data_IF_038534773756
#
_entry.id   IF_038534773756
#
_cell.length_a   1.000
_cell.length_b   1.000
_cell.length_c   1.000
_cell.angle_alpha   90.00
_cell.angle_beta   90.00
_cell.angle_gamma   90.00
#
_symmetry.space_group_name_H-M   'P 1'
#
loop_
_entity.id
_entity.type
_entity.pdbx_description
1 polymer ?
#
# COMPACT_ATOMS: atom_id res chain seq x y z
N UNK A 1 -11.10 7.20 9.08
CA UNK A 1 -11.24 6.75 7.45
C UNK A 1 -11.27 7.86 6.49
N UNK A 2 -10.50 7.46 5.37
CA UNK A 2 -9.92 8.61 4.45
C UNK A 2 -10.96 7.91 3.58
N UNK A 3 -11.92 9.82 2.83
CA UNK A 3 -12.59 9.07 2.01
C UNK A 3 -12.49 9.09 0.43
N UNK A 4 -11.31 9.58 0.17
CA UNK A 4 -10.26 9.17 -0.98
C UNK A 4 -8.84 9.00 -0.85
N UNK A 5 -8.22 7.76 -0.80
CA UNK A 5 -7.60 7.98 -0.40
C UNK A 5 -6.34 7.51 -2.29
N UNK A 6 -5.32 7.92 -1.87
CA UNK A 6 -4.75 7.83 -2.96
C UNK A 6 -4.17 6.50 -3.34
N UNK A 7 -4.28 5.63 -4.49
CA UNK A 7 -3.78 4.52 -4.78
C UNK A 7 -2.87 4.27 -5.91
N UNK A 8 -2.40 2.82 -6.09
CA UNK A 8 -1.67 2.91 -6.97
C UNK A 8 -1.97 1.81 -7.78
N UNK A 9 -2.01 1.74 -8.92
CA UNK A 9 -2.28 0.50 -10.21
C UNK A 9 -1.51 -0.82 -9.54
N UNK A 10 -1.51 -2.06 -9.93
CA UNK A 10 -0.62 -3.12 -9.74
C UNK A 10 0.25 -3.03 -10.48
N UNK A 11 0.57 -2.67 -11.54
CA UNK A 11 1.54 -2.37 -12.74
C UNK A 11 2.14 -0.99 -12.18
N UNK A 12 1.65 -0.48 -11.53
CA UNK A 12 2.84 0.98 -11.51
C UNK A 12 4.05 0.36 -11.05
N UNK A 13 5.16 1.03 -11.12
CA UNK A 13 6.52 0.88 -11.04
C UNK A 13 6.76 1.46 -9.30
N UNK A 14 7.36 0.67 -8.48
CA UNK A 14 8.27 1.02 -6.96
C UNK A 14 8.46 2.10 -6.92
N UNK A 15 9.41 3.08 -8.24
CA UNK A 15 9.99 4.58 -8.42
C UNK A 15 8.14 5.40 -8.39
N UNK A 16 7.46 5.37 -9.62
CA UNK A 16 6.35 5.58 -9.26
C UNK A 16 5.46 5.94 -7.51
N UNK A 17 5.56 4.84 -7.09
CA UNK A 17 4.54 4.52 -5.71
C UNK A 17 5.52 5.33 -4.40
N UNK A 18 6.96 5.34 -5.08
CA UNK A 18 8.05 6.14 -4.03
C UNK A 18 7.40 8.08 -4.25
N UNK A 19 7.26 8.38 -5.91
CA UNK A 19 7.01 9.52 -6.17
C UNK A 19 5.83 10.11 -5.98
N UNK A 20 4.67 8.73 -5.35
CA UNK A 20 3.41 9.08 -5.42
C UNK A 20 3.42 9.40 -3.66
N UNK A 21 4.48 9.00 -2.63
CA UNK A 21 4.34 9.01 -1.51
C UNK A 21 5.31 10.35 -1.08
N UNK A 22 6.54 10.84 -2.02
CA UNK A 22 7.42 11.92 -1.17
C UNK A 22 6.00 13.01 -2.19
N UNK A 23 5.31 13.10 -2.96
CA UNK A 23 4.43 14.27 -3.35
C UNK A 23 2.96 14.17 -2.73
N UNK A 24 2.40 13.43 -1.99
CA UNK A 24 1.79 13.11 -0.70
C UNK A 24 1.99 13.88 0.37
N UNK A 25 3.16 13.08 1.07
CA UNK A 25 3.89 12.90 2.41
C UNK A 25 2.50 12.18 2.84
N UNK A 26 2.71 10.57 2.24
CA UNK A 26 2.66 9.88 2.69
C UNK A 26 3.48 8.32 2.56
N UNK A 27 3.75 7.46 3.90
CA UNK A 27 4.49 6.72 3.76
C UNK A 27 3.99 4.73 3.09
N UNK A 28 2.55 5.06 2.89
CA UNK A 28 1.66 3.42 2.86
C UNK A 28 0.53 3.48 1.14
N UNK A 29 0.45 3.13 1.11
CA UNK A 29 0.03 3.01 -0.56
C UNK A 29 -0.95 1.93 -0.73
N UNK A 30 -2.09 2.06 -0.87
CA UNK A 30 -3.04 0.74 -1.16
C UNK A 30 -3.08 0.18 -2.74
N UNK A 31 -2.36 -0.87 -3.02
CA UNK A 31 -2.14 -1.47 -4.38
C UNK A 31 -3.80 -1.43 -4.74
N UNK A 32 -4.05 -1.14 -6.26
CA UNK A 32 -5.34 -1.91 -6.58
C UNK A 32 -5.17 -2.19 -8.16
N UNK A 33 -5.81 -3.04 -8.77
CA UNK A 33 -6.08 -3.93 -9.78
C UNK A 33 -5.88 -2.92 -10.80
N UNK A 34 -6.75 -1.38 -10.83
CA UNK A 34 -6.60 -0.82 -12.02
C UNK A 34 -7.21 -0.01 -11.36
N UNK A 35 -6.94 1.53 -12.19
CA UNK A 35 -7.19 2.85 -11.26
C UNK A 35 -8.95 3.06 -11.52
N UNK A 36 -9.61 2.35 -11.90
CA UNK A 36 -10.68 2.53 -12.56
C UNK A 36 -11.70 1.51 -11.44
N UNK A 37 -12.03 0.62 -11.48
CA UNK A 37 -12.15 -0.67 -10.55
C UNK A 37 -11.78 -0.70 -9.26
N UNK A 38 -10.52 -0.07 -9.10
CA UNK A 38 -9.96 -0.14 -7.86
C UNK A 38 -10.29 -1.14 -6.77
N UNK A 39 -10.35 -2.46 -7.33
CA UNK A 39 -10.14 -3.68 -6.58
C UNK A 39 -8.98 -3.63 -5.89
N UNK A 40 -9.13 -3.75 -4.44
CA UNK A 40 -7.72 -4.02 -3.22
C UNK A 40 -7.07 -4.87 -3.68
N UNK A 41 -5.84 -5.31 -3.77
CA UNK A 41 -4.79 -5.73 -3.37
C UNK A 41 -3.78 -5.96 -3.09
N UNK A 42 -3.64 -5.39 -2.20
CA UNK A 42 -2.35 -5.42 -0.84
C UNK A 42 -1.83 -3.54 -0.83
N UNK A 43 -1.16 -3.71 0.14
CA UNK A 43 -0.31 -2.27 0.44
C UNK A 43 0.78 -2.15 0.66
N UNK A 44 1.51 -1.42 -0.26
CA UNK A 44 2.84 -1.41 0.22
C UNK A 44 3.26 0.10 0.18
N UNK A 45 4.56 -0.67 1.47
CA UNK A 45 5.33 1.06 2.18
C UNK A 45 6.34 1.24 1.99
N UNK A 46 6.79 2.29 2.45
CA UNK A 46 8.61 2.40 2.29
C UNK A 46 9.71 1.65 2.43
N UNK A 47 8.92 0.63 3.97
CA UNK A 47 9.59 -0.84 3.66
C UNK A 47 9.08 -0.99 3.02
N UNK A 48 8.72 -1.73 2.31
CA UNK A 48 8.40 -2.60 1.25
C UNK A 48 9.23 -2.49 0.03
N UNK A 49 9.32 -1.16 -0.33
CA UNK A 49 10.22 -0.96 -1.68
C UNK A 49 12.02 -0.70 -1.18
N UNK A 50 12.13 -0.38 -0.01
CA UNK A 50 13.21 -0.85 0.45
C UNK A 50 14.19 -1.80 0.78
N UNK A 51 13.24 -2.94 1.72
CA UNK A 51 13.98 -4.05 1.90
C UNK A 51 13.39 -5.23 1.08
N UNK A 52 11.93 -4.53 0.02
CA UNK A 52 11.83 -6.08 -1.13
C UNK A 52 12.24 -5.56 -2.62
N UNK A 53 12.68 -4.80 -2.79
CA UNK A 53 12.51 -3.85 -3.95
C UNK A 53 14.17 -3.62 -3.86
N UNK A 54 14.52 -2.61 -2.91
CA UNK A 54 16.06 -1.95 -3.43
C UNK A 54 16.83 -2.90 -2.86
N UNK A 55 16.85 -3.32 -1.61
CA UNK A 55 17.45 -4.62 -0.94
C UNK A 55 18.23 -6.06 -1.48
N UNK A 56 16.58 -5.66 -2.59
CA UNK A 56 16.41 -7.15 -2.77
C UNK A 56 17.27 -7.48 -4.61
N UNK A 57 18.22 -6.22 -4.90
CA UNK A 57 18.76 -5.90 -5.93
C UNK A 57 18.03 -5.82 -7.27
N UNK A 58 16.17 -5.06 -6.86
CA UNK A 58 15.32 -5.35 -8.17
C UNK A 58 15.39 -3.52 -8.41
N UNK A 59 15.20 -3.57 -9.77
CA UNK A 59 15.66 -2.12 -10.38
C UNK A 59 13.77 -1.30 -10.25
N UNK A 60 13.95 -0.54 -9.37
CA UNK A 60 12.58 0.06 -8.54
C UNK A 60 11.68 0.74 -10.38
N UNK A 61 12.60 1.02 -11.32
CA UNK A 61 12.00 1.66 -12.07
C UNK A 61 11.18 0.78 -13.32
N UNK A 62 11.37 -0.20 -12.83
CA UNK A 62 10.81 -1.45 -14.28
C UNK A 62 10.01 -2.50 -13.01
N UNK A 63 10.08 -2.65 -11.82
CA UNK A 63 9.49 -3.91 -10.97
C UNK A 63 7.83 -3.15 -10.47
N UNK A 64 7.28 -4.06 -10.47
CA UNK A 64 5.88 -3.53 -10.86
C UNK A 64 5.55 -3.35 -9.27
N UNK A 65 4.38 -2.53 -8.64
CA UNK A 65 4.19 -2.20 -7.24
C UNK A 65 3.55 -3.74 -6.52
N UNK A 66 2.95 -4.51 -7.03
CA UNK A 66 2.11 -6.16 -6.85
C UNK A 66 3.39 -6.80 -6.70
N UNK A 67 4.56 -6.62 -6.94
CA UNK A 67 5.52 -7.69 -6.48
C UNK A 67 5.77 -7.40 -5.44
N UNK A 68 5.61 -5.78 -4.43
CA UNK A 68 6.41 -5.75 -3.09
C UNK A 68 5.43 -5.54 -2.09
N UNK A 69 4.03 -5.55 -2.51
CA UNK A 69 3.05 -5.42 -2.04
C UNK A 69 2.58 -6.47 -1.08
N UNK A 70 2.22 -5.82 0.47
CA UNK A 70 1.69 -6.96 1.06
C UNK A 70 0.64 -7.56 1.24
N UNK A 71 0.15 -8.67 1.39
CA UNK A 71 -1.66 -9.45 1.43
C UNK A 71 -1.56 -9.21 2.78
N UNK A 72 -1.37 -9.57 3.51
CA UNK A 72 -1.76 -9.47 4.84
C UNK A 72 -2.39 -8.37 5.35
N UNK A 73 -2.83 -7.86 4.80
CA UNK A 73 -2.94 -6.17 5.21
C UNK A 73 -4.51 -6.61 5.76
N UNK A 74 -4.75 -6.70 7.32
CA UNK A 74 -6.11 -6.85 7.52
C UNK A 74 -7.21 -5.74 6.76
N UNK A 75 -8.27 -6.28 6.61
CA UNK A 75 -9.10 -5.56 5.90
C UNK A 75 -10.83 -5.31 6.53
N UNK A 76 -11.04 -3.77 6.89
CA UNK A 76 -12.17 -3.84 7.63
C UNK A 76 -13.01 -3.24 7.13
N UNK A 77 -14.54 -3.28 7.38
CA UNK A 77 -15.33 -2.61 6.42
C UNK A 77 -16.10 -1.22 7.20
N UNK A 78 -16.66 -0.58 6.73
CA UNK A 78 -17.00 0.84 7.60
C UNK A 78 -17.63 0.71 8.50
N UNK A 79 -18.28 -0.31 8.68
CA UNK A 79 -19.40 -1.03 9.24
C UNK A 79 -18.54 -1.30 11.03
N UNK A 80 -17.57 -1.90 11.02
CA UNK A 80 -16.34 -3.20 11.48
C UNK A 80 -16.60 -2.11 13.06
N UNK A 81 -17.08 -2.50 13.92
CA UNK A 81 -17.25 -2.26 15.17
C UNK A 81 -15.92 -2.32 15.80
N UNK A 82 -15.03 -1.81 16.53
CA UNK A 82 -13.69 -2.06 17.40
C UNK A 82 -13.96 -2.74 18.27
N UNK A 83 -13.97 -4.15 18.69
CA UNK A 83 -13.54 -5.05 19.72
C UNK A 83 -12.73 -4.24 20.80
N UNK A 84 -12.39 -3.22 20.84
CA UNK A 84 -11.09 -2.56 22.25
C UNK A 84 -11.79 -2.74 23.05
N UNK A 85 -11.82 -3.86 24.38
CA UNK A 85 -11.86 -4.02 25.52
C UNK A 85 -10.71 -3.20 26.14
N UNK A 86 -11.32 -1.88 27.02
CA UNK A 86 -10.10 -1.84 27.80
C UNK A 86 -9.79 -2.44 29.01
N UNK A 87 -9.19 -3.09 29.49
CA UNK A 87 -8.34 -3.95 30.38
C UNK A 87 -7.88 -2.98 31.56
N UNK A 88 -9.19 -2.69 32.23
CA UNK A 88 -8.68 -2.30 33.79
C UNK A 88 -7.71 -3.13 34.64
N UNK A 89 -6.52 -2.33 34.77
CA UNK A 89 -5.87 -3.16 35.79
C UNK A 89 -6.38 -1.83 37.04
#
# INVERSE_FOLDING_TARGET
MIPEPFVAAAGATSAEVALLMQAKDISVVPVVDNPKDRRYLGTISDRDIVTGCVAAGHDPTTCNAQTHARQDTIVVTADTQSSWTETNE
#
